data_IF_033595080336
#
_entry.id   IF_033595080336
#
_cell.length_a   1.000
_cell.length_b   1.000
_cell.length_c   1.000
_cell.angle_alpha   90.00
_cell.angle_beta   90.00
_cell.angle_gamma   90.00
#
_symmetry.space_group_name_H-M   'P 1'
#
loop_
_entity.id
_entity.type
_entity.pdbx_description
1 polymer ?
#
# COMPACT_ATOMS: atom_id res chain seq x y z
N UNK A 1 15.13 9.17 -3.04
CA UNK A 1 13.83 8.31 -2.36
C UNK A 1 14.44 7.84 -1.21
N UNK A 2 13.54 7.85 -0.17
CA UNK A 2 14.42 7.59 0.93
C UNK A 2 13.54 6.10 1.59
N UNK A 3 14.45 5.18 1.93
CA UNK A 3 14.09 3.73 2.14
C UNK A 3 13.27 3.91 3.61
N UNK A 4 12.08 3.73 3.57
CA UNK A 4 10.99 3.81 4.68
C UNK A 4 11.10 2.16 4.94
N UNK A 5 11.22 2.08 6.61
CA UNK A 5 10.41 0.85 7.17
C UNK A 5 8.93 0.68 7.92
N UNK A 6 8.50 -0.87 7.74
CA UNK A 6 6.90 -0.96 8.71
C UNK A 6 7.42 -2.11 9.15
N UNK A 7 6.63 -2.15 10.08
CA UNK A 7 6.48 -3.51 11.00
C UNK A 7 5.45 -4.19 10.35
N UNK A 8 5.33 -5.51 9.93
CA UNK A 8 4.43 -6.05 9.66
C UNK A 8 4.44 -7.72 10.50
N UNK A 9 3.75 -8.16 10.97
CA UNK A 9 3.85 -9.25 11.91
C UNK A 9 5.00 -9.34 12.57
N UNK A 10 5.60 -8.74 13.68
CA UNK A 10 6.69 -8.49 14.28
C UNK A 10 8.13 -8.65 12.91
N UNK A 11 7.79 -8.53 12.10
CA UNK A 11 9.12 -8.47 10.90
C UNK A 11 9.27 -7.11 10.34
N UNK A 12 10.55 -6.49 10.36
CA UNK A 12 10.44 -4.79 9.79
C UNK A 12 10.91 -5.53 8.47
N UNK A 13 10.01 -4.43 7.48
CA UNK A 13 10.32 -4.66 6.05
C UNK A 13 11.00 -3.35 5.92
N UNK A 14 11.88 -3.21 4.73
CA UNK A 14 12.17 -2.12 3.60
C UNK A 14 11.27 -2.28 2.88
N UNK A 15 11.00 -0.72 2.47
CA UNK A 15 9.60 -0.51 1.66
C UNK A 15 10.38 0.96 0.68
N UNK A 16 10.13 0.50 -0.54
CA UNK A 16 10.54 1.40 -1.62
C UNK A 16 9.52 1.97 -2.35
N UNK A 17 8.94 3.30 -2.12
CA UNK A 17 8.00 3.80 -2.75
C UNK A 17 8.83 4.57 -4.17
N UNK A 18 8.60 4.03 -5.34
CA UNK A 18 9.00 4.57 -6.43
C UNK A 18 7.95 4.40 -7.68
N UNK A 19 8.20 5.08 -8.98
CA UNK A 19 7.59 4.96 -10.14
C UNK A 19 7.34 3.22 -10.43
N UNK A 20 8.44 2.89 -10.23
CA UNK A 20 8.40 0.71 -10.53
C UNK A 20 7.29 0.01 -9.88
N UNK A 21 6.79 1.00 -8.39
CA UNK A 21 6.03 -0.25 -7.83
C UNK A 21 4.41 -0.44 -8.45
N UNK A 22 3.59 0.46 -9.60
CA UNK A 22 2.62 0.39 -10.19
C UNK A 22 3.07 -0.59 -11.09
N UNK A 23 3.91 -0.57 -11.80
CA UNK A 23 4.44 -1.78 -12.81
C UNK A 23 4.17 -3.11 -12.41
N UNK A 24 5.40 -3.31 -11.24
CA UNK A 24 5.01 -4.59 -10.46
C UNK A 24 3.95 -4.89 -9.99
N UNK A 25 2.81 -4.32 -9.56
CA UNK A 25 1.84 -4.27 -8.99
C UNK A 25 0.81 -4.96 -10.61
N UNK A 26 0.71 -4.49 -11.26
CA UNK A 26 0.51 -4.58 -12.34
C UNK A 26 0.84 -6.11 -13.22
N UNK A 27 2.49 -6.09 -13.06
CA UNK A 27 2.60 -7.65 -13.25
C UNK A 27 2.53 -8.40 -12.63
N UNK A 28 2.30 -8.41 -11.21
CA UNK A 28 1.97 -9.60 -10.27
C UNK A 28 0.63 -9.45 -9.64
N UNK A 29 -0.42 -8.63 -10.08
CA UNK A 29 -2.10 -8.97 -10.01
C UNK A 29 -2.55 -8.26 -10.85
N UNK A 30 -2.35 -8.08 -11.54
CA UNK A 30 -2.97 -7.74 -13.01
C UNK A 30 -4.11 -6.61 -12.62
N UNK A 31 -3.65 -5.19 -11.80
CA UNK A 31 -4.76 -4.29 -11.22
C UNK A 31 -4.00 -3.48 -11.22
N UNK A 32 -5.03 -2.13 -11.35
CA UNK A 32 -4.14 -0.76 -11.66
C UNK A 32 -4.00 -0.30 -9.99
N UNK A 33 -3.13 -0.58 -9.61
CA UNK A 33 -2.54 -0.33 -8.55
C UNK A 33 -2.88 1.12 -7.87
N UNK A 34 -3.16 2.66 -8.72
CA UNK A 34 -3.87 3.95 -8.25
C UNK A 34 -4.93 3.46 -7.90
N UNK A 35 -5.96 2.96 -8.77
CA UNK A 35 -7.34 2.65 -8.20
C UNK A 35 -7.13 2.14 -6.77
N UNK A 36 -6.24 0.76 -6.79
CA UNK A 36 -6.58 0.12 -5.73
C UNK A 36 -5.75 0.47 -4.22
N UNK A 37 -5.21 1.48 -4.40
CA UNK A 37 -4.18 2.60 -3.51
C UNK A 37 -5.59 3.25 -3.08
N UNK A 38 -6.41 4.27 -3.76
CA UNK A 38 -7.43 5.20 -3.97
C UNK A 38 -8.60 4.01 -2.86
N UNK A 39 -9.08 2.80 -3.18
CA UNK A 39 -10.03 1.76 -2.69
C UNK A 39 -9.04 1.33 -1.35
N UNK A 40 -8.37 1.12 -1.25
CA UNK A 40 -7.53 1.04 0.20
C UNK A 40 -7.96 2.56 1.15
N UNK A 41 -7.25 3.49 1.00
CA UNK A 41 -7.65 4.67 1.84
C UNK A 41 -9.32 4.83 2.06
N UNK A 42 -10.07 4.86 0.90
CA UNK A 42 -11.40 4.12 1.56
C UNK A 42 -11.62 3.51 2.33
N UNK A 43 -11.29 2.36 1.93
CA UNK A 43 -11.32 0.97 2.97
C UNK A 43 -10.89 1.73 4.66
N UNK A 44 -9.61 2.01 4.16
CA UNK A 44 -8.95 1.96 6.18
C UNK A 44 -9.34 3.01 6.84
N UNK A 45 -10.19 4.15 6.14
CA UNK A 45 -10.75 5.33 6.67
C UNK A 45 -12.03 4.81 7.15
N UNK A 46 -12.77 3.97 6.52
CA UNK A 46 -14.00 3.23 7.11
C UNK A 46 -13.68 3.10 8.25
N UNK A 47 -13.09 2.12 8.23
CA UNK A 47 -12.73 0.95 9.37
C UNK A 47 -12.58 2.21 10.50
N UNK A 48 -11.38 3.37 10.38
CA UNK A 48 -11.37 4.03 11.95
C UNK A 48 -12.38 4.75 11.89
N UNK A 49 -13.09 4.87 10.99
CA UNK A 49 -14.68 6.24 11.33
C UNK A 49 -15.27 5.17 12.50
N UNK A 50 -15.42 3.54 11.78
CA UNK A 50 -16.38 2.67 12.91
C UNK A 50 -15.73 2.38 14.14
N UNK A 51 -14.37 2.50 14.31
CA UNK A 51 -13.95 2.67 15.22
C UNK A 51 -13.95 3.65 16.63
N UNK A 52 -13.66 5.15 15.89
CA UNK A 52 -13.85 6.36 16.51
C UNK A 52 -15.52 5.86 17.19
N UNK A 53 -16.27 5.53 16.62
CA UNK A 53 -17.76 4.96 17.48
C UNK A 53 -18.22 4.06 18.47
N UNK A 54 -17.30 3.63 18.16
CA UNK A 54 -16.84 2.18 19.38
C UNK A 54 -17.17 2.36 20.64
N UNK A 55 -16.67 3.63 20.82
CA UNK A 55 -16.42 3.92 22.50
C UNK A 55 -17.85 3.89 23.33
N UNK A 56 -18.75 3.58 22.60
CA UNK A 56 -19.96 2.88 23.79
C UNK A 56 -20.17 1.59 23.29
N UNK A 57 -20.12 0.40 23.76
CA UNK A 57 -20.38 -0.60 24.01
C UNK A 57 -20.88 -1.68 23.48
N UNK A 58 -20.69 -2.23 22.54
CA UNK A 58 -21.39 -3.66 21.91
C UNK A 58 -20.31 -4.82 21.54
N UNK A 59 -20.30 -5.44 22.21
CA UNK A 59 -19.05 -6.56 21.63
C UNK A 59 -19.31 -7.94 20.33
N UNK A 60 -20.81 -7.52 20.11
CA UNK A 60 -21.45 -8.32 19.17
C UNK A 60 -20.37 -7.75 17.63
N UNK A 61 -20.31 -6.34 17.43
CA UNK A 61 -19.72 -5.81 16.57
C UNK A 61 -17.87 -5.71 16.74
N UNK A 62 -17.75 -6.66 16.83
CA UNK A 62 -16.02 -7.26 17.39
C UNK A 62 -15.57 -8.47 16.02
N UNK A 63 -16.92 -9.50 15.97
CA UNK A 63 -16.32 -10.36 14.69
C UNK A 63 -16.63 -10.34 13.20
N UNK A 64 -17.59 -9.06 13.01
CA UNK A 64 -17.74 -8.91 11.92
C UNK A 64 -16.24 -7.36 11.11
N UNK A 65 -16.29 -6.59 12.19
CA UNK A 65 -15.10 -6.13 12.03
C UNK A 65 -13.48 -6.69 11.25
N UNK A 66 -13.53 -7.65 12.34
CA UNK A 66 -12.07 -8.80 12.25
C UNK A 66 -12.21 -9.33 10.75
N UNK A 67 -13.52 -9.57 10.30
CA UNK A 67 -13.34 -10.24 8.88
C UNK A 67 -13.18 -9.09 8.08
N UNK A 68 -13.81 -8.14 8.25
CA UNK A 68 -13.20 -6.82 7.37
C UNK A 68 -11.59 -6.48 7.41
N UNK A 69 -11.14 -6.32 8.91
CA UNK A 69 -9.95 -5.89 8.68
C UNK A 69 -8.85 -7.13 8.08
N UNK A 70 -8.97 -8.09 8.36
CA UNK A 70 -8.23 -9.25 7.37
C UNK A 70 -8.48 -9.50 6.17
N UNK A 71 -9.70 -9.21 5.36
CA UNK A 71 -9.63 -8.52 4.04
C UNK A 71 -8.84 -7.24 3.60
N UNK A 72 -9.19 -6.33 4.28
CA UNK A 72 -8.07 -5.43 4.11
C UNK A 72 -6.67 -5.76 4.30
N UNK A 73 -6.28 -6.13 5.12
CA UNK A 73 -5.26 -6.94 5.37
C UNK A 73 -4.35 -7.11 4.13
N UNK A 74 -5.17 -7.99 3.56
CA UNK A 74 -4.93 -9.48 3.11
C UNK A 74 -4.82 -8.49 1.27
N UNK A 75 -5.53 -7.50 1.29
CA UNK A 75 -5.66 -6.47 -0.18
C UNK A 75 -3.94 -5.81 0.42
N UNK A 76 -3.78 -5.34 1.31
CA UNK A 76 -2.80 -4.06 1.79
C UNK A 76 -1.55 -4.94 1.67
N UNK A 77 -1.32 -6.04 1.94
CA UNK A 77 0.31 -7.21 1.61
C UNK A 77 0.41 -7.46 0.21
N UNK A 78 -0.63 -7.06 -0.67
CA UNK A 78 -0.35 -6.93 -2.32
C UNK A 78 0.72 -6.06 -2.23
N UNK A 79 0.20 -4.38 -1.75
CA UNK A 79 1.38 -3.30 -1.71
C UNK A 79 2.41 -3.40 -1.03
N UNK A 80 2.00 -3.64 -0.02
CA UNK A 80 3.58 -4.14 0.91
C UNK A 80 4.60 -5.25 0.16
N UNK A 81 3.81 -6.25 -0.36
CA UNK A 81 4.99 -6.79 -1.75
C UNK A 81 5.72 -6.22 -2.20
N UNK A 82 4.90 -5.29 -2.70
CA UNK A 82 5.80 -4.64 -4.25
C UNK A 82 6.24 -3.71 -3.91
N UNK A 83 6.27 -2.67 -2.45
CA UNK A 83 7.30 -1.93 -1.84
C UNK A 83 8.36 -2.56 -1.57
N UNK A 84 8.29 -3.63 -1.24
CA UNK A 84 9.58 -4.66 -0.73
C UNK A 84 9.98 -5.42 -1.74
N UNK A 85 9.73 -5.63 -2.71
CA UNK A 85 10.13 -6.39 -3.94
C UNK A 85 10.96 -5.15 -4.84
N UNK A 86 10.69 -3.30 -4.62
CA UNK A 86 11.32 -2.85 -5.14
C UNK A 86 12.50 -2.29 -4.58
N UNK A 87 12.45 -2.14 -3.40
CA UNK A 87 13.68 -2.59 -2.54
C UNK A 87 14.50 -3.58 -2.42
N UNK A 88 14.45 -4.42 -2.91
CA UNK A 88 15.35 -5.84 -3.58
C UNK A 88 15.77 -6.42 -4.93
N UNK A 89 16.44 -7.36 -5.22
CA UNK A 89 16.93 -7.42 -6.27
C UNK A 89 15.24 -8.14 -6.67
N UNK A 90 14.86 -7.36 -7.76
CA UNK A 90 13.63 -7.78 -8.24
C UNK A 90 13.77 -9.41 -9.15
N UNK A 91 14.71 -9.62 -9.79
CA UNK A 91 15.20 -10.67 -9.92
C UNK A 91 14.98 -12.16 -9.41
N UNK A 92 16.02 -12.32 -8.37
CA UNK A 92 15.77 -13.17 -7.27
C UNK A 92 14.17 -13.06 -6.22
N UNK A 93 13.48 -12.01 -6.22
CA UNK A 93 12.67 -11.52 -5.39
C UNK A 93 11.33 -12.99 -5.33
N UNK A 94 11.29 -13.91 -4.04
CA UNK A 94 10.41 -14.53 -4.15
C UNK A 94 8.63 -14.44 -4.96
N UNK A 95 8.17 -15.48 -4.98
CA UNK A 95 6.80 -14.52 -5.94
C UNK A 95 5.89 -14.31 -4.42
N UNK A 96 4.74 -14.12 -5.08
CA UNK A 96 3.78 -13.00 -3.20
C UNK A 96 3.22 -14.90 -2.72
N UNK A 97 2.92 -15.72 -3.05
CA UNK A 97 3.01 -16.74 -1.70
C UNK A 97 3.84 -17.26 -1.23
N UNK A 98 5.21 -17.59 -2.18
CA UNK A 98 6.66 -17.73 -1.46
C UNK A 98 6.95 -17.09 -0.41
N UNK A 99 6.94 -15.15 -0.71
CA UNK A 99 7.20 -14.49 0.42
C UNK A 99 5.79 -14.07 1.52
N UNK A 100 4.60 -14.74 1.11
CA UNK A 100 3.76 -14.43 2.40
C UNK A 100 4.03 -15.53 3.32
N UNK A 101 4.54 -16.45 2.62
CA UNK A 101 4.60 -17.94 3.61
C UNK A 101 5.62 -17.78 4.18
N UNK A 102 6.44 -16.23 4.50
CA UNK A 102 7.66 -16.29 4.90
C UNK A 102 6.99 -15.91 6.41
N UNK A 103 6.42 -15.61 6.66
CA UNK A 103 6.02 -14.63 7.72
C UNK A 103 4.26 -15.47 8.14
N UNK A 104 5.01 -15.57 10.08
CA UNK A 104 3.69 -16.25 10.62
C UNK A 104 2.34 -15.47 10.68
N UNK A 105 1.24 -15.85 10.96
CA UNK A 105 0.02 -15.58 10.77
C UNK A 105 0.10 -14.06 11.61
N UNK A 106 -0.99 -13.55 10.91
CA UNK A 106 -1.04 -11.55 11.28
C UNK A 106 -1.48 -11.67 12.76
N UNK A 107 -1.20 -10.83 13.64
CA UNK A 107 -1.93 -10.14 14.53
C UNK A 107 -2.70 -9.08 14.18
N UNK A 108 -4.05 -9.54 13.86
CA UNK A 108 -5.21 -8.83 13.21
C UNK A 108 -5.45 -7.23 13.74
N UNK A 109 -4.97 -7.67 14.98
CA UNK A 109 -5.29 -6.32 16.22
C UNK A 109 -4.26 -5.01 16.53
N UNK A 110 -3.38 -5.25 15.49
CA UNK A 110 -2.42 -4.40 15.01
C UNK A 110 -2.93 -3.35 14.34
N UNK A 111 -3.67 -2.14 14.23
CA UNK A 111 -4.27 -1.87 13.60
C UNK A 111 -3.61 -0.79 12.51
N UNK A 112 -2.54 -0.65 13.77
CA UNK A 112 -1.60 1.28 13.44
C UNK A 112 -0.75 0.47 12.00
N UNK A 113 -0.44 -0.16 11.62
CA UNK A 113 0.60 -0.47 10.31
C UNK A 113 -0.26 -0.57 9.00
N UNK A 114 -1.72 -0.45 8.81
CA UNK A 114 -2.75 -0.27 8.12
C UNK A 114 -2.82 0.76 7.79
N UNK A 115 -2.86 1.62 8.60
CA UNK A 115 -3.41 3.35 8.63
C UNK A 115 -1.78 3.63 8.14
N UNK A 116 -0.58 3.39 8.92
CA UNK A 116 0.52 4.00 8.52
C UNK A 116 1.04 3.80 7.02
N UNK A 117 0.85 2.54 6.43
CA UNK A 117 0.82 2.12 4.90
C UNK A 117 -0.16 3.13 4.36
N UNK A 118 -1.33 3.23 4.55
CA UNK A 118 -2.53 4.12 3.75
C UNK A 118 -1.36 5.36 3.86
N UNK A 119 -1.22 5.97 4.73
CA UNK A 119 -1.18 7.82 4.44
C UNK A 119 -0.18 7.49 3.98
N UNK A 120 1.22 6.79 3.80
CA UNK A 120 2.16 6.45 3.15
C UNK A 120 2.27 6.56 1.58
N UNK A 121 1.46 5.61 1.21
CA UNK A 121 0.54 4.90 0.11
C UNK A 121 -0.15 6.51 -0.87
N UNK A 122 -1.14 7.26 0.34
CA UNK A 122 -1.08 8.56 -0.13
C UNK A 122 -0.40 9.44 -0.53
N UNK A 123 0.39 9.65 0.49
CA UNK A 123 1.78 10.81 0.13
C UNK A 123 2.59 10.27 -0.77
N UNK A 124 2.85 9.49 -1.26
CA UNK A 124 3.80 8.96 -2.00
C UNK A 124 2.75 8.75 -3.41
N UNK A 125 1.61 8.51 -3.44
CA UNK A 125 1.23 8.42 -4.95
C UNK A 125 -0.44 8.92 -5.00
N UNK A 126 -0.42 9.62 -4.23
CA UNK A 126 -1.84 10.56 -4.67
C UNK A 126 -1.51 11.54 -5.78
N UNK A 127 -2.40 11.76 -6.79
CA UNK A 127 -1.99 12.62 -8.25
C UNK A 127 -1.28 14.13 -7.85
N UNK A 128 -1.40 14.65 -6.82
CA UNK A 128 -0.53 15.92 -6.50
C UNK A 128 0.86 15.99 -7.37
N UNK A 129 1.62 15.10 -7.26
CA UNK A 129 3.01 15.49 -7.66
C UNK A 129 3.07 14.34 -9.10
N UNK A 130 2.02 13.99 -9.95
CA UNK A 130 1.93 13.29 -11.20
C UNK A 130 1.50 14.05 -12.31
N UNK A 131 0.97 15.29 -11.66
CA UNK A 131 0.41 16.14 -12.91
C UNK A 131 1.52 17.08 -13.33
N UNK A 132 2.62 17.10 -12.40
CA UNK A 132 3.69 18.36 -12.31
C UNK A 132 4.33 17.61 -13.30
N UNK A 133 5.08 16.38 -13.53
CA UNK A 133 5.62 15.80 -14.12
C UNK A 133 5.35 15.54 -16.10
N UNK A 134 4.19 15.67 -16.07
CA UNK A 134 3.48 15.77 -17.34
C UNK A 134 3.50 16.93 -18.32
N UNK A 135 3.52 18.47 -17.50
CA UNK A 135 4.20 19.11 -18.21
C UNK A 135 5.47 20.13 -18.42
N UNK A 136 6.25 19.26 -18.18
CA UNK A 136 7.88 19.93 -17.96
C UNK A 136 8.24 19.00 -19.65
N UNK A 137 7.45 17.64 -19.98
CA UNK A 137 7.93 17.18 -21.19
C UNK A 137 7.55 17.92 -22.74
N UNK A 138 6.48 18.70 -22.37
CA UNK A 138 5.76 19.41 -23.70
C UNK A 138 6.47 20.78 -23.99
N UNK A 139 7.31 21.61 -23.21
CA UNK A 139 8.00 22.54 -22.94
C UNK A 139 9.61 22.30 -23.81
N UNK A 140 9.89 21.48 -23.18
CA UNK A 140 11.39 21.12 -24.12
C UNK A 140 11.32 20.58 -25.74
N UNK A 141 10.26 20.42 -26.37
CA UNK A 141 10.24 20.17 -28.06
C UNK A 141 9.76 21.11 -29.07
N UNK A 142 9.29 22.42 -28.27
CA UNK A 142 8.99 23.32 -28.96
C UNK A 142 10.59 24.40 -28.94
N UNK A 143 11.46 24.31 -28.52
CA UNK A 143 12.48 25.11 -28.16
C UNK A 143 13.73 24.48 -29.43
N UNK A 144 13.63 23.60 -30.18
CA UNK A 144 14.72 23.26 -31.21
C UNK A 144 13.40 23.33 -32.49
N UNK A 145 12.89 23.99 -32.62
CA UNK A 145 11.98 24.13 -34.19
C UNK A 145 12.27 25.67 -34.48
N UNK A 146 13.16 26.55 -33.88
CA UNK A 146 13.71 27.97 -34.31
C UNK A 146 15.09 28.51 -34.70
#
# INVERSE_FOLDING_TARGET
MLQEKINIWDHTLGLRFSALVPKLYRDNFDKNFLEEVGKAVAKVGGIQEKYKNYETGDFREIKKEQDEIKKISDELLEFVYCLNKADNDIFKFPTYDEWLNQFDKPNLLNLNWLVDLVIRLEENFSGKEFEDNKNEKKSKKKLKET
#
